data_IF_611463810973
#
_entry.id   IF_611463810973
#
_cell.length_a   1.000
_cell.length_b   1.000
_cell.length_c   1.000
_cell.angle_alpha   90.00
_cell.angle_beta   90.00
_cell.angle_gamma   90.00
#
_symmetry.space_group_name_H-M   'P 1'
#
loop_
_entity.id
_entity.type
_entity.pdbx_description
1 polymer ?
#
# COMPACT_ATOMS: atom_id res chain seq x y z
N UNK A 1 15.28 4.31 -8.51
CA UNK A 1 14.33 3.49 -9.47
C UNK A 1 14.01 2.57 -8.57
N UNK A 2 12.68 2.40 -8.63
CA UNK A 2 12.27 1.06 -7.84
C UNK A 2 12.57 -0.45 -8.31
N UNK A 3 12.71 -1.06 -7.37
CA UNK A 3 13.37 -2.66 -7.82
C UNK A 3 12.11 -3.55 -8.54
N UNK A 4 10.67 -2.54 -8.07
CA UNK A 4 9.77 -3.36 -8.58
C UNK A 4 8.87 -2.76 -9.74
N UNK A 5 8.09 -3.82 -10.64
CA UNK A 5 8.09 -2.99 -11.76
C UNK A 5 6.36 -3.56 -11.66
N UNK A 6 5.30 -2.89 -12.30
CA UNK A 6 4.03 -3.14 -12.54
C UNK A 6 3.34 -3.27 -13.97
N UNK A 7 2.98 -4.31 -14.53
CA UNK A 7 2.44 -4.05 -15.95
C UNK A 7 1.40 -2.94 -16.23
N UNK A 8 1.03 -2.57 -17.41
CA UNK A 8 -0.03 -2.01 -18.11
C UNK A 8 -1.18 -2.33 -18.11
N UNK A 9 -1.48 -3.85 -18.30
CA UNK A 9 -2.30 -4.01 -17.80
C UNK A 9 -3.20 -3.79 -17.07
N UNK A 10 -2.28 -4.27 -15.72
CA UNK A 10 -2.87 -3.89 -13.93
C UNK A 10 -3.46 -2.47 -14.18
N UNK A 11 -2.67 -1.65 -14.38
CA UNK A 11 -2.83 0.09 -14.44
C UNK A 11 -3.97 0.47 -14.73
N UNK A 12 -4.50 -0.60 -16.57
CA UNK A 12 -5.51 0.17 -17.75
C UNK A 12 -6.85 -0.56 -16.07
N UNK A 13 -6.72 -1.58 -15.80
CA UNK A 13 -7.95 -2.44 -15.29
C UNK A 13 -7.90 -1.22 -14.10
N UNK A 14 -7.23 -1.23 -13.12
CA UNK A 14 -7.17 -0.52 -11.85
C UNK A 14 -7.89 1.01 -12.42
N UNK A 15 -7.30 2.10 -13.65
CA UNK A 15 -7.68 2.93 -13.37
C UNK A 15 -9.08 2.95 -14.39
N UNK A 16 -9.37 2.08 -14.76
CA UNK A 16 -10.35 1.69 -16.15
C UNK A 16 -10.47 2.78 -17.42
N UNK A 17 -9.25 2.40 -17.83
CA UNK A 17 -8.72 3.11 -19.53
C UNK A 17 -9.14 1.80 -20.57
N UNK A 18 -9.30 2.19 -21.67
CA UNK A 18 -9.42 1.81 -22.69
C UNK A 18 -8.58 2.04 -23.42
N UNK A 19 -8.21 0.75 -24.27
CA UNK A 19 -6.52 0.72 -25.50
C UNK A 19 -7.50 1.82 -27.13
N UNK A 20 -6.70 2.34 -27.61
CA UNK A 20 -6.75 3.07 -28.88
C UNK A 20 -5.86 2.44 -29.60
N UNK A 21 -4.58 2.23 -28.77
CA UNK A 21 -3.51 1.03 -29.87
C UNK A 21 -2.50 0.71 -28.53
N UNK A 22 -2.11 -0.57 -29.47
CA UNK A 22 -0.97 -1.36 -27.83
C UNK A 22 -0.30 -2.02 -29.34
N UNK A 23 0.79 -1.61 -29.28
CA UNK A 23 2.00 -2.91 -30.10
C UNK A 23 2.05 -3.90 -29.53
N UNK A 24 1.94 -4.40 -28.45
CA UNK A 24 1.66 -6.34 -27.64
C UNK A 24 0.50 -6.19 -26.58
N UNK A 25 0.63 -6.92 -26.01
CA UNK A 25 -0.10 -7.22 -24.65
C UNK A 25 -0.08 -6.45 -23.04
N UNK A 26 -1.09 -5.58 -23.21
CA UNK A 26 -0.41 -4.58 -21.76
C UNK A 26 0.10 -5.29 -20.90
N UNK A 27 0.05 -6.55 -20.28
CA UNK A 27 0.63 -7.23 -19.81
C UNK A 27 2.35 -7.42 -19.62
N UNK A 28 2.70 -7.57 -21.23
CA UNK A 28 4.49 -7.29 -21.47
C UNK A 28 4.99 -5.96 -21.41
N UNK A 29 4.01 -4.87 -20.86
CA UNK A 29 4.69 -3.66 -20.56
C UNK A 29 4.75 -2.86 -19.16
N UNK A 30 6.00 -2.65 -19.11
CA UNK A 30 6.34 -2.85 -17.62
C UNK A 30 6.44 -1.22 -17.27
N UNK A 31 5.72 -1.07 -16.08
CA UNK A 31 6.07 0.31 -15.53
C UNK A 31 6.66 0.27 -14.16
N UNK A 32 7.56 1.39 -14.11
CA UNK A 32 8.86 1.33 -13.02
C UNK A 32 8.90 2.86 -12.21
N UNK A 33 8.18 3.52 -12.66
CA UNK A 33 8.30 5.19 -12.33
C UNK A 33 7.04 4.94 -11.50
N UNK A 34 6.82 5.78 -10.24
CA UNK A 34 6.34 5.94 -9.50
C UNK A 34 5.34 7.28 -9.54
N UNK A 35 5.73 8.05 -10.50
CA UNK A 35 5.15 9.27 -10.93
C UNK A 35 4.61 9.18 -12.36
N UNK A 36 3.47 10.13 -12.77
CA UNK A 36 3.03 10.18 -14.09
C UNK A 36 3.19 11.92 -14.43
N UNK A 37 3.72 11.89 -16.02
CA UNK A 37 3.79 13.05 -16.34
C UNK A 37 2.95 13.70 -17.50
N UNK A 38 2.63 15.40 -17.58
CA UNK A 38 2.30 15.97 -18.60
C UNK A 38 3.16 16.65 -19.41
N UNK A 39 3.33 16.41 -20.43
CA UNK A 39 4.37 16.52 -21.52
C UNK A 39 3.93 17.70 -21.86
N UNK A 40 3.66 19.01 -21.33
CA UNK A 40 3.34 20.54 -22.27
C UNK A 40 4.52 20.75 -22.35
N UNK A 41 5.15 20.97 -21.90
CA UNK A 41 6.94 21.85 -21.83
C UNK A 41 7.57 21.25 -23.02
N UNK A 42 7.23 20.10 -22.94
CA UNK A 42 7.90 19.10 -24.08
C UNK A 42 7.25 19.08 -25.29
N UNK A 43 5.80 19.36 -25.40
CA UNK A 43 4.97 19.44 -26.36
C UNK A 43 5.30 21.62 -26.73
N UNK A 44 5.73 21.82 -26.62
CA UNK A 44 5.98 23.74 -26.31
C UNK A 44 7.40 23.33 -26.92
N UNK A 45 8.42 22.26 -27.39
CA UNK A 45 9.69 22.50 -28.03
C UNK A 45 11.10 22.43 -26.70
N UNK A 46 10.95 22.22 -25.90
CA UNK A 46 11.75 21.80 -24.81
C UNK A 46 11.97 20.35 -24.24
N UNK A 47 13.13 20.12 -24.67
CA UNK A 47 13.58 18.62 -24.21
C UNK A 47 14.25 18.12 -23.51
N UNK A 48 14.81 19.05 -22.68
CA UNK A 48 15.73 19.24 -21.05
C UNK A 48 15.33 18.27 -20.26
N UNK A 49 15.35 17.53 -19.79
CA UNK A 49 15.40 16.42 -18.57
C UNK A 49 14.01 15.69 -18.69
N UNK A 50 13.43 15.38 -19.85
CA UNK A 50 12.21 14.87 -19.69
C UNK A 50 12.23 13.35 -19.40
N UNK A 51 11.41 12.51 -18.44
CA UNK A 51 11.81 11.46 -17.78
C UNK A 51 10.82 10.38 -18.73
N UNK A 52 11.46 9.62 -19.82
CA UNK A 52 10.87 8.99 -20.65
C UNK A 52 10.12 7.76 -19.93
N UNK A 53 10.31 7.32 -18.61
CA UNK A 53 9.32 5.96 -18.07
C UNK A 53 8.38 6.69 -17.57
N UNK A 54 8.49 7.77 -17.44
CA UNK A 54 6.74 8.11 -16.90
C UNK A 54 5.33 7.71 -17.88
N UNK A 55 4.62 7.55 -17.18
CA UNK A 55 3.34 7.34 -18.33
C UNK A 55 3.15 8.72 -18.38
N UNK A 56 2.91 9.12 -19.68
CA UNK A 56 2.73 10.48 -20.15
C UNK A 56 0.84 10.58 -20.23
N UNK A 57 0.40 11.85 -19.64
CA UNK A 57 -0.66 12.04 -19.56
C UNK A 57 -0.92 13.38 -20.36
N UNK A 58 -2.02 13.48 -21.32
CA UNK A 58 -2.43 14.33 -22.37
C UNK A 58 -3.85 14.80 -22.25
N UNK A 59 -4.08 15.79 -21.41
CA UNK A 59 -5.09 16.75 -21.12
C UNK A 59 -5.48 18.01 -21.79
N UNK A 60 -6.72 18.57 -21.29
CA UNK A 60 -6.97 19.67 -22.27
C UNK A 60 -6.82 20.72 -23.14
N UNK A 61 -5.30 20.25 -22.21
CA UNK A 61 -4.54 21.83 -22.25
C UNK A 61 -3.87 21.87 -23.54
N UNK A 62 -3.03 19.97 -23.33
CA UNK A 62 -2.16 19.94 -24.09
C UNK A 62 -2.44 19.76 -25.31
N UNK A 63 -4.14 18.62 -25.78
CA UNK A 63 -4.72 19.11 -27.00
C UNK A 63 -5.30 20.47 -27.75
N UNK A 64 -5.61 21.28 -26.79
CA UNK A 64 -5.91 22.30 -27.10
C UNK A 64 -4.40 22.69 -28.15
N UNK A 65 -3.45 23.19 -27.10
CA UNK A 65 -2.22 23.42 -27.67
C UNK A 65 -1.86 22.62 -28.98
N UNK A 66 -1.98 21.82 -29.36
CA UNK A 66 -1.51 20.96 -30.31
C UNK A 66 -1.96 21.55 -31.30
N UNK A 67 -3.79 21.61 -31.05
CA UNK A 67 -4.74 21.94 -32.32
C UNK A 67 -4.01 23.49 -32.30
N UNK A 68 -3.82 24.70 -32.15
CA UNK A 68 -3.06 25.42 -32.42
C UNK A 68 -1.98 25.65 -33.25
N UNK A 69 -1.05 24.50 -33.25
CA UNK A 69 -0.05 24.18 -33.93
C UNK A 69 -0.20 24.00 -35.24
N UNK A 70 0.27 24.64 -36.27
CA UNK A 70 0.97 24.40 -37.86
C UNK A 70 1.12 22.75 -38.16
N UNK A 71 0.47 22.10 -38.95
CA UNK A 71 0.46 20.69 -38.25
C UNK A 71 2.40 20.23 -38.89
N UNK A 72 3.45 21.14 -39.31
CA UNK A 72 4.39 20.50 -39.68
C UNK A 72 5.02 20.85 -37.96
N UNK A 73 4.85 21.93 -37.46
CA UNK A 73 5.60 21.86 -36.04
C UNK A 73 4.41 20.54 -35.31
N UNK A 74 3.31 20.63 -35.06
CA UNK A 74 2.37 19.79 -34.63
C UNK A 74 3.42 18.15 -34.49
N UNK A 75 3.63 17.78 -35.90
CA UNK A 75 4.44 16.91 -36.05
C UNK A 75 5.60 16.50 -35.70
N UNK A 76 6.36 17.73 -35.40
CA UNK A 76 7.43 17.50 -35.46
C UNK A 76 7.72 17.50 -33.46
N UNK A 77 6.95 17.72 -32.88
CA UNK A 77 6.58 17.77 -31.26
C UNK A 77 6.56 16.71 -31.07
N UNK A 78 5.24 15.74 -31.34
CA UNK A 78 5.18 14.81 -31.30
C UNK A 78 5.59 13.50 -31.67
N UNK A 79 6.26 13.71 -32.96
CA UNK A 79 7.64 12.59 -33.08
C UNK A 79 8.33 12.32 -32.28
N UNK A 80 8.60 13.86 -31.88
CA UNK A 80 9.72 13.45 -30.57
C UNK A 80 9.30 12.93 -28.97
N UNK A 81 8.13 13.36 -28.87
CA UNK A 81 7.10 12.89 -27.75
C UNK A 81 7.49 11.04 -27.97
N UNK A 82 6.91 11.02 -29.39
CA UNK A 82 7.30 9.22 -29.18
C UNK A 82 8.28 8.27 -29.51
N UNK A 83 9.26 9.01 -29.74
CA UNK A 83 10.74 8.71 -29.81
C UNK A 83 11.41 8.23 -28.63
N UNK A 84 10.69 9.16 -27.69
CA UNK A 84 11.23 8.86 -26.32
C UNK A 84 10.41 7.40 -25.99
N UNK A 85 9.63 6.90 -26.44
CA UNK A 85 9.39 5.68 -26.37
C UNK A 85 8.94 5.46 -24.73
N UNK A 86 7.68 6.42 -23.82
CA UNK A 86 7.42 6.12 -22.99
C UNK A 86 6.37 4.96 -22.86
N UNK A 87 6.28 4.44 -21.43
CA UNK A 87 5.68 3.58 -21.15
C UNK A 87 3.88 3.30 -21.60
N UNK A 88 3.74 4.56 -21.67
CA UNK A 88 2.24 4.95 -22.12
C UNK A 88 1.68 6.29 -22.05
N UNK A 89 1.18 6.85 -23.58
CA UNK A 89 0.18 7.88 -23.73
C UNK A 89 -1.27 7.89 -23.07
N UNK A 90 -1.74 8.47 -22.21
CA UNK A 90 -3.05 8.24 -22.10
C UNK A 90 -3.72 9.87 -21.94
N UNK A 91 -4.97 9.31 -22.60
CA UNK A 91 -5.62 10.64 -23.45
C UNK A 91 -6.40 10.97 -21.94
N UNK A 92 -6.77 12.03 -21.55
CA UNK A 92 -8.22 12.04 -20.71
C UNK A 92 -9.46 12.59 -21.04
N UNK A 93 -10.76 12.65 -20.45
CA UNK A 93 -11.78 13.07 -20.71
C UNK A 93 -12.44 12.81 -22.12
N UNK A 94 -12.19 11.30 -21.95
CA UNK A 94 -12.97 10.86 -23.20
C UNK A 94 -12.40 11.28 -24.44
N UNK A 95 -11.21 12.40 -24.13
CA UNK A 95 -10.99 12.32 -25.71
C UNK A 95 -9.95 11.53 -26.49
N UNK A 96 -10.49 11.72 -28.00
CA UNK A 96 -9.90 10.50 -28.77
C UNK A 96 -8.39 11.29 -29.67
N UNK A 97 -7.45 10.02 -29.76
CA UNK A 97 -6.07 10.59 -30.47
C UNK A 97 -5.77 11.17 -31.65
N UNK A 98 -5.30 12.00 -32.05
CA UNK A 98 -4.98 12.52 -33.24
C UNK A 98 -4.53 11.87 -34.45
N UNK A 99 -4.73 11.40 -35.29
CA UNK A 99 -4.13 10.55 -36.55
C UNK A 99 -2.88 10.75 -36.68
N UNK A 100 -2.06 11.93 -36.00
CA UNK A 100 -0.56 11.77 -36.35
C UNK A 100 -0.23 11.39 -34.99
N UNK A 101 -1.02 10.91 -33.83
CA UNK A 101 -0.67 10.48 -32.40
C UNK A 101 -0.64 8.75 -32.91
N UNK A 102 -2.01 8.61 -33.63
CA UNK A 102 -1.66 7.15 -34.17
C UNK A 102 -0.67 6.49 -34.74
N UNK A 103 -0.24 7.31 -35.64
CA UNK A 103 1.15 7.12 -36.74
C UNK A 103 2.40 7.36 -35.85
N UNK A 104 2.62 7.86 -35.37
CA UNK A 104 3.87 8.24 -34.42
C UNK A 104 3.90 6.23 -33.16
N UNK A 105 2.78 6.54 -32.58
CA UNK A 105 2.10 5.50 -31.98
C UNK A 105 2.66 4.11 -32.33
N UNK A 106 1.95 3.94 -33.93
CA UNK A 106 2.94 2.74 -34.71
C UNK A 106 4.38 2.33 -34.93
N UNK A 107 4.52 3.54 -35.40
CA UNK A 107 6.27 4.02 -35.82
C UNK A 107 7.14 3.65 -34.46
N UNK A 108 6.72 4.34 -33.24
CA UNK A 108 7.40 4.00 -32.01
C UNK A 108 7.23 3.20 -31.30
N UNK A 109 6.02 1.86 -31.67
CA UNK A 109 6.05 0.86 -30.23
C UNK A 109 5.20 1.27 -29.53
N UNK A 110 4.59 2.63 -29.15
CA UNK A 110 4.11 3.13 -27.66
C UNK A 110 2.29 3.31 -27.63
N UNK A 111 1.94 2.27 -26.74
CA UNK A 111 0.48 2.35 -26.16
C UNK A 111 -0.43 3.69 -26.37
N UNK A 112 -1.36 3.81 -26.43
CA UNK A 112 -2.28 4.69 -26.66
C UNK A 112 -3.43 4.39 -26.00
N UNK A 113 -3.71 4.96 -24.62
CA UNK A 113 -4.74 4.58 -23.75
C UNK A 113 -5.75 5.74 -23.61
N UNK A 114 -6.80 5.54 -22.96
CA UNK A 114 -8.13 6.51 -22.87
C UNK A 114 -8.74 6.51 -21.68
N UNK A 115 -9.03 7.59 -21.04
CA UNK A 115 -9.86 7.74 -20.23
C UNK A 115 -10.89 8.97 -19.99
N UNK A 116 -12.21 8.42 -19.47
CA UNK A 116 -13.20 9.78 -19.58
C UNK A 116 -13.24 10.48 -18.19
N UNK A 117 -12.22 9.98 -17.58
CA UNK A 117 -11.85 11.14 -16.35
C UNK A 117 -10.92 12.14 -16.75
N UNK A 118 -11.23 13.26 -15.21
CA UNK A 118 -10.29 14.37 -15.79
C UNK A 118 -8.81 14.38 -15.49
N UNK A 119 -8.35 15.25 -15.70
CA UNK A 119 -6.73 15.03 -16.12
C UNK A 119 -6.40 14.69 -14.76
N UNK A 120 -6.36 15.81 -13.74
CA UNK A 120 -6.40 15.53 -12.13
C UNK A 120 -6.48 14.23 -11.45
N UNK A 121 -7.99 14.04 -11.18
CA UNK A 121 -8.19 12.93 -10.90
C UNK A 121 -7.86 11.46 -11.14
N UNK A 122 -7.24 11.35 -12.69
CA UNK A 122 -6.82 10.24 -13.29
C UNK A 122 -5.48 9.93 -12.66
N UNK A 123 -5.00 11.10 -12.92
CA UNK A 123 -3.32 11.45 -12.27
C UNK A 123 -3.24 11.35 -10.54
N UNK A 124 -4.00 11.36 -10.19
CA UNK A 124 -3.92 11.03 -8.20
C UNK A 124 -3.82 9.32 -8.44
N UNK A 125 -5.26 8.81 -9.35
CA UNK A 125 -5.34 7.65 -9.13
C UNK A 125 -4.42 6.54 -9.65
N UNK A 126 -3.63 7.09 -10.98
CA UNK A 126 -2.23 6.21 -11.07
C UNK A 126 -1.21 5.92 -10.41
N UNK A 127 -1.11 7.43 -9.95
CA UNK A 127 -0.15 7.77 -8.74
C UNK A 127 -0.34 6.99 -7.21
N UNK A 128 -1.40 6.49 -6.77
CA UNK A 128 -1.71 5.96 -5.63
C UNK A 128 -1.74 4.69 -5.95
N UNK A 129 -1.94 4.17 -7.34
CA UNK A 129 -1.23 2.65 -7.59
C UNK A 129 -0.33 2.18 -7.61
N UNK A 130 0.59 3.00 -8.43
CA UNK A 130 1.72 3.05 -8.92
C UNK A 130 2.94 3.25 -7.73
N UNK A 131 1.84 4.16 -6.15
CA UNK A 131 3.24 4.45 -5.05
C UNK A 131 2.54 2.90 -4.56
N UNK A 132 1.82 2.25 -4.44
CA UNK A 132 1.39 0.69 -3.24
C UNK A 132 1.87 -0.25 -4.45
N UNK A 133 2.19 -0.25 -5.74
CA UNK A 133 2.29 -1.53 -6.64
C UNK A 133 4.25 -1.62 -6.69
N UNK A 134 4.96 -0.57 -6.76
CA UNK A 134 6.23 -0.13 -6.69
C UNK A 134 6.63 0.13 -5.22
N UNK A 135 6.48 -0.04 -4.40
CA UNK A 135 6.40 0.28 -2.82
C UNK A 135 7.35 -0.87 -2.53
N UNK A 136 8.60 -0.11 -1.90
CA UNK A 136 9.57 -1.29 -0.81
C UNK A 136 8.76 -2.47 -0.57
N UNK A 137 9.24 -3.37 -0.09
CA UNK A 137 8.52 -4.36 0.41
C UNK A 137 9.38 -5.68 0.90
N UNK A 138 8.52 -5.96 2.30
CA UNK A 138 9.25 -7.50 2.79
C UNK A 138 8.41 -7.90 3.30
N UNK A 139 8.79 -9.60 3.23
CA UNK A 139 7.79 -10.35 3.74
C UNK A 139 8.45 -10.87 5.18
N UNK A 140 7.17 -10.69 6.14
CA UNK A 140 7.70 -11.34 7.61
C UNK A 140 7.01 -12.70 8.18
N UNK A 141 7.42 -13.37 8.44
CA UNK A 141 7.11 -14.33 9.40
C UNK A 141 5.78 -14.29 10.74
N UNK A 142 4.64 -14.44 10.51
CA UNK A 142 3.84 -13.34 11.12
C UNK A 142 2.10 -13.46 10.91
N UNK A 143 1.35 -13.22 11.72
CA UNK A 143 -0.44 -13.17 11.45
C UNK A 143 -0.85 -11.07 11.73
N UNK A 144 -1.51 -11.27 10.56
CA UNK A 144 -1.97 -10.01 10.20
C UNK A 144 -3.35 -9.67 10.76
N UNK A 145 -3.72 -9.02 11.66
CA UNK A 145 -5.30 -8.59 12.29
C UNK A 145 -5.78 -7.15 11.92
N UNK A 146 -6.83 -7.33 11.79
CA UNK A 146 -7.77 -5.70 12.04
C UNK A 146 -8.46 -5.61 13.30
N UNK A 147 -8.35 -5.15 14.64
CA UNK A 147 -8.89 -5.06 15.64
C UNK A 147 -9.05 -3.96 15.70
N UNK A 148 -11.07 -3.53 15.70
CA UNK A 148 -11.59 -2.50 16.05
C UNK A 148 -10.94 -1.40 15.07
N UNK A 149 -11.00 -1.50 13.62
CA UNK A 149 -10.33 -0.85 12.60
C UNK A 149 -8.83 -0.34 12.09
N UNK A 150 -7.74 -0.82 13.89
CA UNK A 150 -6.29 -0.88 14.06
C UNK A 150 -5.75 -2.09 13.49
N UNK A 151 -5.07 -2.00 12.65
CA UNK A 151 -4.16 -2.88 11.83
C UNK A 151 -3.21 -3.39 12.96
N UNK A 152 -3.49 -4.48 13.12
CA UNK A 152 -1.81 -5.29 14.25
C UNK A 152 -1.07 -6.06 13.78
N UNK A 153 -0.31 -6.04 13.60
CA UNK A 153 0.90 -6.98 13.13
C UNK A 153 1.38 -7.99 14.65
N UNK A 154 1.11 -9.17 14.52
CA UNK A 154 1.71 -9.89 15.60
C UNK A 154 2.61 -11.01 15.04
N UNK A 155 4.13 -10.74 15.93
CA UNK A 155 5.05 -11.45 15.41
C UNK A 155 5.18 -12.53 16.97
N UNK A 156 6.72 -12.88 16.61
CA UNK A 156 6.30 -14.38 17.70
C UNK A 156 7.19 -15.29 17.00
N UNK A 157 7.95 -16.53 17.90
CA UNK A 157 8.09 -17.76 17.18
C UNK A 157 7.15 -18.63 16.87
N UNK A 158 7.25 -19.43 16.01
CA UNK A 158 6.33 -20.54 15.88
C UNK A 158 6.13 -21.01 16.99
N UNK A 159 4.16 -21.46 17.31
CA UNK A 159 3.81 -22.01 18.03
C UNK A 159 3.39 -21.35 19.38
N UNK A 160 3.96 -20.33 19.36
CA UNK A 160 3.24 -19.30 20.27
C UNK A 160 1.75 -18.88 20.58
N UNK A 161 1.00 -19.23 19.89
CA UNK A 161 -0.47 -19.25 19.91
C UNK A 161 -0.71 -18.01 18.87
N UNK A 162 0.29 -17.25 17.93
CA UNK A 162 -0.27 -16.38 16.93
C UNK A 162 -1.69 -17.03 16.10
N UNK A 163 -1.56 -18.05 15.23
CA UNK A 163 -2.82 -18.45 14.49
C UNK A 163 -4.23 -18.48 15.64
N UNK A 164 -3.85 -18.93 16.92
CA UNK A 164 -5.08 -19.31 17.36
C UNK A 164 -5.42 -18.18 18.55
N UNK A 165 -5.00 -17.12 18.17
CA UNK A 165 -5.17 -15.85 19.01
C UNK A 165 -6.18 -15.42 18.25
N UNK A 166 -5.43 -15.36 16.03
CA UNK A 166 -6.22 -14.88 15.43
C UNK A 166 -7.58 -15.20 15.22
N UNK A 167 -7.96 -16.58 15.18
CA UNK A 167 -9.28 -17.25 15.29
C UNK A 167 -9.90 -16.80 16.09
N UNK A 168 -9.70 -16.73 17.60
CA UNK A 168 -10.27 -16.21 18.66
C UNK A 168 -10.87 -14.72 18.04
N UNK A 169 -9.94 -13.87 17.89
CA UNK A 169 -10.15 -12.35 17.28
C UNK A 169 -11.39 -12.50 16.17
N UNK A 170 -11.22 -13.02 15.24
CA UNK A 170 -12.48 -13.71 14.08
C UNK A 170 -13.64 -13.97 14.69
N UNK A 171 -13.51 -14.40 15.76
CA UNK A 171 -14.69 -15.03 15.89
C UNK A 171 -15.78 -13.98 17.09
N UNK A 172 -14.82 -13.12 17.25
CA UNK A 172 -15.14 -11.96 18.06
C UNK A 172 -15.75 -10.45 16.91
N UNK A 173 -15.51 -11.17 15.96
CA UNK A 173 -15.95 -9.79 14.61
C UNK A 173 -14.59 -8.95 13.94
N UNK A 174 -13.62 -9.75 14.64
CA UNK A 174 -12.58 -8.96 13.87
C UNK A 174 -11.86 -9.42 12.80
N UNK A 175 -11.15 -8.92 11.56
CA UNK A 175 -10.83 -9.34 10.47
C UNK A 175 -9.24 -9.94 10.80
N UNK A 176 -9.41 -11.09 9.51
CA UNK A 176 -8.19 -11.49 9.32
C UNK A 176 -7.78 -11.25 7.77
N UNK A 177 -6.28 -10.41 7.98
CA UNK A 177 -5.72 -10.49 6.60
C UNK A 177 -4.63 -11.51 5.78
N UNK A 178 -3.80 -11.51 7.02
CA UNK A 178 -2.88 -12.77 6.66
C UNK A 178 -2.18 -13.79 7.62
N UNK A 179 -1.99 -14.59 7.83
CA UNK A 179 -1.68 -15.56 8.34
C UNK A 179 0.18 -16.12 8.16
N UNK A 180 1.13 -16.98 8.39
CA UNK A 180 2.11 -17.09 8.21
C UNK A 180 3.17 -16.19 7.86
N UNK A 181 2.31 -15.57 6.23
CA UNK A 181 3.74 -15.14 5.78
C UNK A 181 2.94 -13.63 5.51
N UNK A 182 3.44 -12.28 6.08
CA UNK A 182 2.84 -10.61 6.03
C UNK A 182 3.97 -10.25 5.10
N UNK A 183 3.08 -9.83 3.96
CA UNK A 183 3.89 -8.65 2.88
C UNK A 183 3.72 -7.75 3.64
N UNK A 184 4.70 -6.80 3.77
CA UNK A 184 4.94 -5.42 4.26
C UNK A 184 5.52 -4.77 3.39
N UNK A 185 4.90 -3.41 2.73
CA UNK A 185 4.50 -2.57 1.70
C UNK A 185 4.93 -1.05 2.04
N UNK A 186 6.05 -0.70 2.09
CA UNK A 186 6.16 1.14 2.62
C UNK A 186 5.55 1.69 1.19
N UNK A 187 4.46 2.14 1.77
CA UNK A 187 3.20 2.84 0.90
C UNK A 187 3.62 4.46 0.91
N UNK A 188 4.27 5.14 1.85
CA UNK A 188 4.83 6.66 2.42
C UNK A 188 5.71 6.16 3.37
N UNK A 189 6.14 7.42 3.64
CA UNK A 189 7.40 7.78 4.52
C UNK A 189 6.88 7.81 5.95
N UNK A 190 5.40 7.29 6.42
CA UNK A 190 4.97 6.98 7.74
C UNK A 190 4.08 5.89 7.55
N UNK A 191 3.87 5.54 6.71
CA UNK A 191 2.64 4.09 6.25
C UNK A 191 3.37 3.05 5.87
N UNK A 192 2.54 1.93 6.38
CA UNK A 192 3.07 0.56 5.76
C UNK A 192 1.92 -0.06 5.47
N UNK A 193 2.01 -0.56 4.76
CA UNK A 193 0.55 -1.45 4.23
C UNK A 193 0.86 -2.97 4.70
N UNK A 194 -0.01 -3.42 5.01
CA UNK A 194 0.19 -5.34 5.41
C UNK A 194 -0.81 -6.27 4.84
N UNK A 195 -0.44 -7.07 3.99
CA UNK A 195 -1.53 -8.03 2.90
C UNK A 195 -0.58 -9.73 3.18
N UNK A 196 -1.93 -10.47 3.09
CA UNK A 196 -1.13 -12.00 2.42
C UNK A 196 -1.17 -12.23 0.95
N UNK A 197 0.44 -12.78 0.79
CA UNK A 197 0.44 -12.81 -0.73
C UNK A 197 -0.68 -13.97 -1.48
N UNK A 198 -0.97 -13.53 -2.21
CA UNK A 198 -2.20 -14.00 -3.25
C UNK A 198 -2.35 -15.62 -3.37
N UNK A 199 -1.34 -16.15 -3.11
CA UNK A 199 -1.91 -17.94 -3.05
C UNK A 199 -2.10 -18.22 -1.76
N UNK A 200 -1.81 -17.82 -0.62
CA UNK A 200 -2.42 -18.08 0.48
C UNK A 200 -3.19 -17.61 1.15
N UNK A 201 -4.21 -15.84 0.61
CA UNK A 201 -4.99 -15.12 0.87
C UNK A 201 -5.76 -16.09 1.72
N UNK A 202 -6.62 -15.44 3.00
CA UNK A 202 -7.86 -15.82 3.57
C UNK A 202 -7.65 -17.14 4.35
N UNK A 203 -5.71 -18.15 3.78
CA UNK A 203 -6.51 -19.62 4.94
C UNK A 203 -5.40 -18.85 6.04
N UNK A 204 -5.49 -20.43 6.41
CA UNK A 204 -4.77 -19.92 8.21
C UNK A 204 -4.49 -21.28 8.22
N UNK A 205 -3.28 -21.75 8.99
CA UNK A 205 -3.12 -23.05 9.63
C UNK A 205 -3.30 -23.32 11.17
N UNK A 206 -4.10 -23.95 11.31
CA UNK A 206 -4.36 -24.46 12.72
C UNK A 206 -3.96 -25.77 13.48
N UNK A 207 -2.94 -25.63 14.28
CA UNK A 207 -2.39 -27.05 14.59
C UNK A 207 -3.75 -28.79 15.50
N UNK A 208 -3.57 -29.40 14.39
CA UNK A 208 -4.57 -30.17 15.05
C UNK A 208 -5.65 -30.20 14.04
N UNK A 209 -6.30 -29.07 13.32
CA UNK A 209 -6.98 -28.99 12.47
C UNK A 209 -6.58 -28.83 10.82
N UNK A 210 -5.51 -28.38 10.72
CA UNK A 210 -5.23 -28.13 9.09
C UNK A 210 -5.26 -26.99 8.90
N UNK A 211 -4.99 -26.77 7.55
CA UNK A 211 -5.43 -25.43 6.72
C UNK A 211 -6.78 -25.44 6.01
N UNK A 212 -7.62 -23.87 6.56
CA UNK A 212 -9.09 -23.79 6.99
C UNK A 212 -8.88 -22.24 5.94
N UNK A 213 -10.02 -22.22 4.99
CA UNK A 213 -10.56 -20.93 4.57
C UNK A 213 -11.00 -19.75 5.12
N UNK A 214 -10.89 -18.50 5.98
CA UNK A 214 -11.60 -18.18 7.22
C UNK A 214 -12.52 -17.37 6.60
N UNK A 215 -12.91 -17.03 5.04
CA UNK A 215 -13.45 -16.30 4.31
C UNK A 215 -14.95 -17.28 4.38
N UNK A 216 -14.49 -18.55 4.00
CA UNK A 216 -15.42 -19.30 3.71
C UNK A 216 -16.31 -20.33 4.96
N UNK A 217 -15.54 -20.19 6.10
CA UNK A 217 -15.59 -20.36 7.43
C UNK A 217 -16.30 -19.32 8.07
N UNK A 218 -16.21 -18.27 8.17
CA UNK A 218 -17.11 -16.76 9.21
C UNK A 218 -17.19 -16.12 8.36
N UNK A 219 -17.08 -16.48 7.04
CA UNK A 219 -18.30 -15.68 5.82
C UNK A 219 -17.05 -14.36 5.28
N UNK A 220 -17.18 -13.55 4.15
CA UNK A 220 -16.51 -13.01 3.68
C UNK A 220 -15.87 -11.43 4.72
N UNK A 221 -17.07 -11.01 5.34
CA UNK A 221 -16.81 -9.94 6.69
C UNK A 221 -15.89 -10.39 7.45
N UNK A 222 -15.14 -11.57 7.38
CA UNK A 222 -14.31 -11.93 8.50
C UNK A 222 -12.98 -11.85 7.80
N UNK A 223 -12.68 -11.46 6.61
CA UNK A 223 -11.42 -11.14 6.05
C UNK A 223 -11.20 -9.61 5.26
N UNK A 224 -10.05 -9.57 5.81
CA UNK A 224 -9.79 -8.21 4.55
C UNK A 224 -8.81 -8.11 3.35
N UNK A 225 -8.40 -7.87 2.64
CA UNK A 225 -7.44 -7.78 1.85
C UNK A 225 -5.69 -6.95 2.14
N UNK A 226 -5.92 -5.83 2.70
CA UNK A 226 -5.26 -5.01 3.05
C UNK A 226 -5.71 -3.86 4.54
N UNK A 227 -4.46 -3.65 5.24
CA UNK A 227 -4.76 -2.66 5.88
C UNK A 227 -3.64 -2.43 6.51
N UNK A 228 -3.70 -0.41 7.08
CA UNK A 228 -2.29 -0.30 7.69
C UNK A 228 -1.53 -0.63 8.81
N UNK A 229 -0.58 -0.71 8.87
CA UNK A 229 0.02 -1.78 10.36
C UNK A 229 0.03 -0.27 11.44
N UNK A 230 -0.52 -0.36 12.20
CA UNK A 230 -0.51 0.84 12.99
C UNK A 230 0.15 0.58 14.61
N UNK A 231 0.14 -1.18 14.80
CA UNK A 231 0.82 -1.44 16.08
C UNK A 231 1.58 -2.73 15.71
N UNK A 232 3.25 -3.40 16.30
CA UNK A 232 3.35 -4.48 16.14
C UNK A 232 3.11 -4.95 17.41
N UNK A 233 2.68 -6.26 17.69
CA UNK A 233 2.78 -7.00 19.03
C UNK A 233 3.85 -8.11 18.92
N UNK A 234 4.51 -8.10 19.93
CA UNK A 234 5.63 -9.23 19.51
C UNK A 234 5.54 -10.05 21.23
N UNK A 235 4.94 -11.23 20.25
CA UNK A 235 4.69 -12.60 21.66
C UNK A 235 6.01 -13.18 22.03
N UNK A 236 5.98 -13.21 23.01
CA UNK A 236 6.95 -14.51 23.77
C UNK A 236 6.37 -15.21 24.82
N UNK A 237 6.71 -16.48 24.94
CA UNK A 237 7.20 -17.05 25.86
C UNK A 237 7.20 -16.75 27.34
N UNK A 238 6.38 -16.55 29.19
CA UNK A 238 6.78 -15.56 29.52
C UNK A 238 8.20 -16.26 30.29
N UNK A 239 8.92 -15.54 30.59
CA UNK A 239 10.70 -15.60 31.00
C UNK A 239 10.32 -14.71 32.20
N UNK A 240 10.59 -15.68 33.48
CA UNK A 240 10.90 -15.03 34.79
C UNK A 240 11.73 -14.39 35.07
N UNK A 241 12.53 -14.27 34.62
CA UNK A 241 14.51 -14.00 34.50
C UNK A 241 13.89 -12.05 34.02
N UNK A 242 12.81 -11.90 32.49
CA UNK A 242 12.92 -10.65 32.34
C UNK A 242 11.98 -9.51 33.31
N UNK A 243 12.32 -8.56 32.95
CA UNK A 243 11.14 -7.86 33.45
C UNK A 243 10.72 -6.93 32.30
N UNK A 244 9.23 -7.15 32.21
CA UNK A 244 8.32 -6.53 31.97
C UNK A 244 7.83 -5.80 31.94
N UNK A 245 7.75 -4.08 31.19
CA UNK A 245 6.46 -3.30 31.50
C UNK A 245 5.61 -3.35 31.59
N UNK A 246 4.95 -2.95 33.26
CA UNK A 246 3.89 -2.82 33.67
C UNK A 246 3.11 -1.61 33.91
N UNK A 247 4.15 -0.47 32.87
CA UNK A 247 2.85 0.88 33.00
C UNK A 247 2.73 1.32 31.94
N UNK A 248 3.23 0.90 30.59
CA UNK A 248 3.25 1.62 29.38
C UNK A 248 3.32 2.93 29.21
N UNK A 249 3.85 3.81 30.30
CA UNK A 249 4.61 5.14 29.75
C UNK A 249 5.30 5.17 28.64
N UNK A 250 6.21 4.63 28.52
CA UNK A 250 6.92 4.33 27.52
C UNK A 250 6.55 3.76 25.94
N UNK A 251 6.79 4.78 24.91
CA UNK A 251 6.24 3.54 23.65
C UNK A 251 7.11 2.79 22.80
N UNK A 252 7.63 1.91 23.07
CA UNK A 252 8.39 1.10 21.78
C UNK A 252 8.24 1.10 20.71
N UNK A 253 8.98 1.29 19.54
CA UNK A 253 8.86 1.31 18.04
C UNK A 253 9.76 0.23 17.52
N UNK A 254 9.30 -0.38 16.44
CA UNK A 254 9.58 -1.53 15.64
C UNK A 254 9.91 -1.30 14.19
N UNK A 255 10.84 -1.28 13.76
CA UNK A 255 10.99 -0.54 12.85
C UNK A 255 11.15 -1.01 11.15
N UNK A 256 9.90 -0.90 10.58
CA UNK A 256 9.62 -1.81 9.11
C UNK A 256 9.68 -1.09 8.22
N UNK A 257 10.82 -1.24 7.13
CA UNK A 257 11.20 -0.40 5.75
C UNK A 257 11.72 1.41 6.56
N UNK A 258 12.50 1.02 7.38
CA UNK A 258 12.79 2.94 7.86
C UNK A 258 11.32 3.58 8.71
N UNK A 259 10.08 3.12 8.76
CA UNK A 259 8.89 3.40 9.61
C UNK A 259 9.17 3.05 10.47
N UNK A 260 8.99 3.80 11.96
CA UNK A 260 8.99 3.20 13.12
C UNK A 260 7.09 3.52 13.64
N UNK A 261 6.93 1.59 13.57
CA UNK A 261 5.50 1.64 14.05
C UNK A 261 5.78 1.56 15.57
N UNK A 262 4.70 1.98 16.71
CA UNK A 262 4.10 1.68 17.93
C UNK A 262 4.37 0.10 18.00
N UNK A 263 5.10 -0.12 19.44
CA UNK A 263 5.17 -1.94 19.02
C UNK A 263 4.77 -2.36 20.96
N UNK A 264 4.35 -3.55 21.03
CA UNK A 264 4.73 -3.89 22.57
C UNK A 264 5.17 -5.27 22.83
N UNK A 265 5.47 -5.69 23.88
CA UNK A 265 5.61 -7.22 24.22
C UNK A 265 5.15 -7.53 25.08
N UNK A 266 4.24 -8.86 24.34
CA UNK A 266 3.13 -9.49 25.39
C UNK A 266 3.96 -10.74 25.84
N UNK A 267 3.99 -11.41 26.59
CA UNK A 267 4.79 -12.36 27.52
C UNK A 267 3.13 -13.24 27.61
N UNK A 268 3.65 -14.64 26.85
CA UNK A 268 2.72 -15.61 27.10
C UNK A 268 2.72 -16.64 28.10
N UNK A 269 1.50 -16.62 29.03
CA UNK A 269 1.30 -17.89 29.92
C UNK A 269 0.33 -18.68 29.41
N UNK A 270 0.10 -19.87 29.94
CA UNK A 270 -1.62 -20.59 30.09
C UNK A 270 -2.10 -20.02 30.43
N UNK A 271 -3.23 -20.05 29.96
CA UNK A 271 -4.75 -19.46 30.82
C UNK A 271 -4.93 -17.85 30.62
N UNK A 272 -3.76 -17.17 30.01
CA UNK A 272 -4.14 -15.68 29.58
C UNK A 272 -5.08 -15.81 27.90
N UNK A 273 -6.20 -15.10 28.13
CA UNK A 273 -6.88 -14.72 26.62
C UNK A 273 -6.18 -13.44 26.21
N UNK A 274 -5.08 -14.07 25.18
CA UNK A 274 -4.30 -13.31 23.99
C UNK A 274 -5.32 -11.92 23.66
N UNK A 275 -6.57 -12.50 22.84
CA UNK A 275 -7.39 -12.01 22.14
C UNK A 275 -8.15 -11.17 23.05
N UNK A 276 -8.07 -11.02 24.12
CA UNK A 276 -8.80 -9.91 25.14
C UNK A 276 -7.57 -8.90 25.30
N UNK A 277 -6.81 -9.14 25.31
CA UNK A 277 -5.38 -8.32 26.07
C UNK A 277 -5.03 -7.36 24.78
N UNK A 278 -5.06 -7.85 22.89
CA UNK A 278 -5.23 -7.61 21.72
C UNK A 278 -5.91 -6.52 21.29
N UNK A 279 -7.57 -6.94 22.06
CA UNK A 279 -8.48 -5.84 21.88
C UNK A 279 -8.44 -4.74 22.90
N UNK A 280 -7.73 -4.79 23.83
CA UNK A 280 -7.59 -4.05 24.65
C UNK A 280 -6.05 -2.92 24.78
N UNK A 281 -4.98 -3.89 24.05
CA UNK A 281 -3.95 -2.92 23.38
C UNK A 281 -4.34 -1.97 21.93
N UNK A 282 -5.50 -2.57 20.91
CA UNK A 282 -5.72 -1.97 19.91
C UNK A 282 -6.61 -0.41 20.39
N UNK A 283 -7.17 -0.44 21.62
CA UNK A 283 -8.35 0.61 22.02
C UNK A 283 -7.30 1.81 22.62
N UNK A 284 -6.33 0.94 23.46
CA UNK A 284 -5.55 1.63 24.23
C UNK A 284 -4.13 2.33 23.11
N UNK A 285 -3.66 1.87 22.06
CA UNK A 285 -3.01 2.58 21.50
C UNK A 285 -3.48 3.97 20.42
N UNK A 286 -5.05 3.53 20.08
CA UNK A 286 -5.84 4.71 19.14
C UNK A 286 -5.85 5.62 20.26
N UNK A 287 -6.29 5.72 21.57
CA UNK A 287 -6.02 6.41 22.85
C UNK A 287 -4.81 7.43 23.05
N UNK A 288 -3.77 6.89 22.95
CA UNK A 288 -2.58 7.43 23.05
C UNK A 288 -2.11 8.26 21.95
N UNK A 289 -2.48 7.55 20.46
CA UNK A 289 -2.34 8.57 19.22
C UNK A 289 -3.45 9.84 19.44
N UNK A 290 -4.23 10.00 20.20
CA UNK A 290 -5.68 11.00 20.25
C UNK A 290 -4.73 11.72 21.27
N UNK A 291 -3.40 11.33 22.10
CA UNK A 291 -2.82 12.40 23.00
C UNK A 291 -3.64 12.20 24.93
N UNK A 292 -4.20 10.58 24.91
CA UNK A 292 -5.03 10.22 26.08
C UNK A 292 -3.93 9.17 26.34
N UNK A 293 -3.25 8.94 27.86
CA UNK A 293 -2.12 8.11 28.69
C UNK A 293 -2.58 7.89 29.78
N UNK A 294 -3.44 7.07 30.17
CA UNK A 294 -4.09 7.21 31.66
C UNK A 294 -2.61 6.67 32.25
N UNK A 295 -1.49 6.25 32.30
CA UNK A 295 -0.55 5.85 33.14
C UNK A 295 -0.14 7.75 33.34
N UNK A 296 0.11 8.37 32.66
CA UNK A 296 0.44 9.51 33.05
C UNK A 296 -0.78 10.40 33.60
N UNK A 297 -1.86 9.81 33.38
CA UNK A 297 -2.80 10.47 34.13
C UNK A 297 -3.16 10.22 35.61
N UNK A 298 -2.44 8.72 35.86
CA UNK A 298 -2.66 8.08 37.22
C UNK A 298 -1.32 8.69 37.57
N UNK A 299 -0.06 8.74 37.21
CA UNK A 299 0.75 9.47 37.95
C UNK A 299 0.80 11.10 38.37
N UNK A 300 0.22 12.06 37.55
CA UNK A 300 -0.38 13.33 37.53
C UNK A 300 -1.26 13.35 39.11
N UNK A 301 -2.10 12.46 39.24
CA UNK A 301 -3.42 12.29 39.90
C UNK A 301 -2.62 11.57 41.49
N UNK A 302 -1.46 10.80 41.67
CA UNK A 302 -0.58 10.45 42.49
C UNK A 302 0.40 11.60 43.04
N UNK A 303 0.09 12.69 42.19
CA UNK A 303 1.65 13.73 42.21
C UNK A 303 3.06 13.50 42.34
N UNK A 304 3.19 12.26 41.01
CA UNK A 304 4.56 11.53 40.75
C UNK A 304 4.40 12.14 39.61
N UNK A 305 3.74 13.12 38.62
CA UNK A 305 4.43 13.56 37.71
C UNK A 305 5.82 14.32 36.81
N UNK A 306 6.43 15.07 38.00
CA UNK A 306 7.62 15.10 37.56
C UNK A 306 8.66 13.74 37.59
N UNK A 307 8.53 12.75 37.75
CA UNK A 307 8.93 11.52 37.67
C UNK A 307 8.94 10.96 35.64
N UNK A 308 8.06 11.69 35.21
CA UNK A 308 8.23 11.58 33.58
C UNK A 308 9.08 12.54 32.42
N UNK A 309 9.74 13.46 33.06
CA UNK A 309 10.43 14.07 32.40
C UNK A 309 11.96 13.73 32.92
N UNK A 310 12.16 13.12 33.25
CA UNK A 310 13.84 12.58 33.25
C UNK A 310 13.75 11.42 32.75
#
# INVERSE_FOLDING_TARGET
>A
MSEFSVSLAKLAEEANLTIAYTPCELDKIQVTATEVYRPGILLAGYYENFDSKRIQIIGLTEMSYLDELSTSLRNTHLEKLFSFQPPAIVLTRGMQPLSEMMQFAKQYGVPILMSTEMTSALMGQLITTLNTELAPRITRHGVRVEVYGEGILILGDSGVGKSETAIELVKRGHRLIADDAVELRRVSYRKILGTAPANIRHFIELRGIGIINVARVFGIGSVRSSVEVEMVVQLEPWDRTKNYDRTGLETEYYDILGVKVPSMLIPVMPGRNLAVILETAAINNRQKEMGYNAAKELLTQLGLADDITK
#
